data_IF_735297685596
#
_entry.id   IF_735297685596
#
_cell.length_a   1.000
_cell.length_b   1.000
_cell.length_c   1.000
_cell.angle_alpha   90.00
_cell.angle_beta   90.00
_cell.angle_gamma   90.00
#
_symmetry.space_group_name_H-M   'P 1'
#
loop_
_entity.id
_entity.type
_entity.pdbx_description
1 polymer ?
#
# COMPACT_ATOMS: atom_id res chain seq x y z
N UNK A 1 21.32 -5.76 18.01
CA UNK A 1 19.82 -6.17 17.42
C UNK A 1 19.52 -7.53 17.36
N UNK A 2 18.41 -7.85 17.95
CA UNK A 2 18.09 -9.25 17.73
C UNK A 2 17.11 -9.63 16.66
N UNK A 3 17.49 -10.73 15.79
CA UNK A 3 17.06 -11.44 15.05
C UNK A 3 15.51 -10.93 14.40
N UNK A 4 14.59 -10.94 15.84
CA UNK A 4 13.20 -10.84 15.93
C UNK A 4 13.11 -9.24 15.86
N UNK A 5 13.75 -8.10 16.05
CA UNK A 5 13.73 -6.75 15.43
C UNK A 5 13.78 -6.69 13.93
N UNK A 6 14.32 -7.69 13.49
CA UNK A 6 14.53 -7.80 11.95
C UNK A 6 13.53 -8.29 10.87
N UNK A 7 12.79 -9.34 11.93
CA UNK A 7 11.85 -10.17 11.06
C UNK A 7 10.36 -9.49 11.38
N UNK A 8 9.41 -9.41 10.28
CA UNK A 8 8.33 -9.43 10.14
C UNK A 8 7.05 -10.24 9.33
N UNK A 9 6.37 -10.89 10.13
CA UNK A 9 5.34 -11.48 9.48
C UNK A 9 3.98 -10.92 9.00
N UNK A 10 3.91 -10.32 7.39
CA UNK A 10 3.25 -9.51 7.51
C UNK A 10 1.80 -9.70 7.59
N UNK A 11 1.16 -10.99 7.46
CA UNK A 11 -0.25 -10.87 7.36
C UNK A 11 -0.38 -10.57 9.30
N UNK A 12 0.41 -10.58 10.40
CA UNK A 12 0.32 -10.14 11.11
C UNK A 12 -0.30 -9.23 12.01
N UNK A 13 0.74 -8.58 10.87
CA UNK A 13 0.37 -7.03 10.96
C UNK A 13 -1.12 -6.06 10.59
N UNK A 14 -1.33 -6.96 9.77
CA UNK A 14 -2.47 -6.43 8.87
C UNK A 14 -4.03 -5.98 9.98
N UNK A 15 -4.35 -5.12 9.93
CA UNK A 15 -5.37 -4.42 10.80
C UNK A 15 -6.53 -4.06 9.49
N UNK A 16 -7.70 -4.36 9.86
CA UNK A 16 -8.98 -3.56 9.22
C UNK A 16 -9.71 -3.30 9.85
N UNK A 17 -10.73 -2.38 9.22
CA UNK A 17 -11.91 -1.96 9.65
C UNK A 17 -13.44 -1.56 9.29
N UNK A 18 -14.61 -1.25 9.23
CA UNK A 18 -15.70 -1.54 8.37
C UNK A 18 -15.74 -0.64 8.02
N UNK A 19 -15.16 1.04 8.53
CA UNK A 19 -15.89 2.23 8.03
C UNK A 19 -14.60 2.48 6.84
N UNK A 20 -13.90 2.04 6.67
CA UNK A 20 -12.78 2.97 5.66
C UNK A 20 -11.21 1.77 6.30
N UNK A 21 -10.64 1.88 4.86
CA UNK A 21 -8.88 1.31 4.81
C UNK A 21 -8.33 1.89 5.67
N UNK A 22 -7.63 0.75 6.04
CA UNK A 22 -6.55 1.42 7.33
C UNK A 22 -4.82 0.96 6.93
N UNK A 23 -4.46 2.03 7.52
CA UNK A 23 -2.48 1.99 7.24
C UNK A 23 -1.84 1.91 8.58
N UNK A 24 -0.60 1.05 8.50
CA UNK A 24 0.22 0.11 9.49
C UNK A 24 1.43 0.51 9.25
N UNK A 25 2.06 0.62 9.56
CA UNK A 25 3.76 1.38 9.76
C UNK A 25 4.22 0.31 9.69
N UNK A 26 4.94 -0.45 9.29
CA UNK A 26 5.83 -1.66 9.38
C UNK A 26 7.24 -1.40 9.86
N UNK A 27 8.03 0.39 9.23
CA UNK A 27 9.40 0.65 8.89
C UNK A 27 9.03 1.70 8.58
N UNK A 28 9.83 2.96 9.29
CA UNK A 28 10.01 4.03 9.05
C UNK A 28 11.06 4.45 9.69
N UNK A 29 12.24 5.34 8.38
CA UNK A 29 12.92 6.13 8.72
C UNK A 29 13.19 7.34 7.72
N UNK A 30 14.43 8.13 8.13
CA UNK A 30 14.10 9.23 6.91
C UNK A 30 14.10 8.88 5.41
N UNK A 31 14.49 7.68 5.27
CA UNK A 31 14.85 7.71 4.16
C UNK A 31 13.45 6.87 3.34
N UNK A 32 12.82 5.93 4.16
CA UNK A 32 12.05 4.82 3.35
C UNK A 32 11.06 4.77 4.86
N UNK A 33 9.95 4.86 3.95
CA UNK A 33 8.89 4.13 4.74
C UNK A 33 8.21 3.18 3.98
N UNK A 34 7.92 1.70 4.86
CA UNK A 34 7.44 0.59 4.34
C UNK A 34 5.94 0.20 5.47
N UNK A 35 4.94 0.02 5.04
CA UNK A 35 3.98 0.29 5.26
C UNK A 35 2.70 -0.81 4.72
N UNK A 36 1.77 -1.33 5.53
CA UNK A 36 0.03 -2.12 5.00
C UNK A 36 -1.36 -0.64 4.61
N UNK A 37 -1.41 -1.09 3.56
CA UNK A 37 -2.71 -0.60 3.62
C UNK A 37 -3.76 -1.67 3.13
N UNK A 38 -4.71 -2.13 4.28
CA UNK A 38 -5.32 -2.76 4.58
C UNK A 38 -6.96 -2.48 4.16
N UNK A 39 -7.80 -3.51 3.52
CA UNK A 39 -9.19 -3.30 3.09
C UNK A 39 -9.73 -3.99 3.14
N UNK A 40 -11.36 -3.47 3.33
CA UNK A 40 -12.23 -4.75 3.41
C UNK A 40 -12.71 -4.38 1.71
N UNK A 41 -13.91 -5.46 1.04
CA UNK A 41 -14.39 -5.41 0.06
C UNK A 41 -15.09 -4.03 -0.02
N UNK A 42 -14.66 -3.19 -1.18
CA UNK A 42 -15.71 -1.96 -1.50
C UNK A 42 -14.80 -0.55 -0.93
N UNK A 43 -14.03 -0.63 -0.19
CA UNK A 43 -13.10 0.12 -0.06
C UNK A 43 -11.97 0.81 -0.94
N UNK A 44 -11.54 2.06 -0.28
CA UNK A 44 -10.80 2.39 -1.49
C UNK A 44 -9.47 3.56 -0.92
N UNK A 45 -8.36 4.38 -1.57
CA UNK A 45 -7.80 4.99 -1.01
C UNK A 45 -7.92 5.90 -1.99
N UNK A 46 -8.46 7.59 -1.74
CA UNK A 46 -8.44 8.37 -2.45
C UNK A 46 -7.10 8.46 -3.41
N UNK A 47 -7.27 9.37 -4.39
CA UNK A 47 -6.33 10.11 -5.41
C UNK A 47 -5.56 10.70 -4.75
N UNK A 48 -4.12 10.70 -4.30
CA UNK A 48 -3.10 11.49 -3.82
C UNK A 48 -1.76 11.59 -4.59
N UNK A 49 -0.69 13.12 -4.46
CA UNK A 49 0.36 12.54 -5.06
C UNK A 49 1.26 12.91 -4.21
N UNK A 50 2.55 12.57 -4.36
CA UNK A 50 3.92 12.90 -3.52
C UNK A 50 5.08 13.61 -4.05
N UNK A 51 5.15 14.70 -3.71
CA UNK A 51 6.06 15.63 -4.18
C UNK A 51 7.78 15.24 -3.84
N UNK A 52 8.50 14.95 -4.66
CA UNK A 52 9.76 14.29 -4.14
C UNK A 52 9.91 13.08 -3.39
N UNK A 53 8.85 11.78 -3.59
CA UNK A 53 9.17 10.71 -3.44
C UNK A 53 8.36 9.69 -4.67
N UNK A 54 9.34 8.57 -4.75
CA UNK A 54 8.68 7.53 -5.18
C UNK A 54 8.04 6.68 -4.55
N UNK A 55 6.89 5.60 -4.96
CA UNK A 55 6.07 4.89 -4.10
C UNK A 55 5.75 3.39 -5.48
N UNK A 56 6.11 2.41 -4.77
CA UNK A 56 5.31 1.07 -5.25
C UNK A 56 3.90 0.92 -4.12
N UNK A 57 3.12 0.15 -4.92
CA UNK A 57 2.33 -1.18 -4.22
C UNK A 57 2.57 -2.43 -4.45
N UNK A 58 2.37 -3.04 -3.82
CA UNK A 58 2.88 -4.85 -3.61
C UNK A 58 1.53 -5.41 -2.86
N UNK A 59 0.79 -6.24 -3.63
CA UNK A 59 -0.41 -6.87 -3.35
C UNK A 59 0.16 -8.48 -2.63
N UNK A 60 -0.07 -8.42 -1.66
CA UNK A 60 0.10 -9.37 -0.59
C UNK A 60 -0.81 -10.46 -0.48
N UNK A 61 -1.93 -10.18 -0.38
CA UNK A 61 -3.44 -10.91 -0.51
C UNK A 61 -4.52 -10.05 -1.01
N UNK A 62 -5.32 -11.11 -1.74
CA UNK A 62 -6.49 -9.95 -2.17
C UNK A 62 -6.55 -9.70 -3.40
N UNK A 63 -7.40 -8.94 -3.71
CA UNK A 63 -7.29 -8.18 -4.93
C UNK A 63 -8.30 -6.91 -5.48
N UNK A 64 -7.51 -5.69 -6.22
CA UNK A 64 -7.71 -4.31 -6.03
C UNK A 64 -7.40 -3.77 -7.43
N UNK A 65 -8.47 -2.87 -7.74
CA UNK A 65 -8.55 -1.86 -9.21
C UNK A 65 -7.65 -0.52 -8.53
N UNK A 66 -6.72 -0.21 -9.08
CA UNK A 66 -5.62 0.63 -8.65
C UNK A 66 -5.83 1.45 -9.61
N UNK A 67 -5.38 2.86 -9.25
CA UNK A 67 -5.52 4.33 -10.49
C UNK A 67 -4.06 4.75 -10.30
N UNK A 68 -3.91 4.78 -11.53
CA UNK A 68 -1.84 5.57 -11.63
C UNK A 68 -2.26 6.50 -12.92
N UNK A 69 -2.05 7.93 -12.88
CA UNK A 69 -1.92 8.25 -13.60
C UNK A 69 -2.70 8.30 -15.05
N UNK A 70 -4.34 8.29 -14.50
CA UNK A 70 -5.58 8.33 -15.04
C UNK A 70 -5.83 6.19 -15.38
N UNK A 71 -4.79 5.97 -15.28
CA UNK A 71 -4.89 4.31 -15.82
C UNK A 71 -5.17 3.48 -14.80
N UNK A 72 -6.79 2.51 -15.32
CA UNK A 72 -6.68 1.87 -14.12
C UNK A 72 -6.16 0.22 -14.06
N UNK A 73 -6.02 -0.62 -13.33
CA UNK A 73 -4.82 -1.60 -12.85
C UNK A 73 -5.15 -2.61 -12.05
N UNK A 74 -6.21 -3.87 -12.50
CA UNK A 74 -6.50 -4.51 -11.46
C UNK A 74 -5.01 -5.29 -11.47
N UNK A 75 -4.80 -5.32 -10.17
CA UNK A 75 -3.61 -6.46 -9.70
C UNK A 75 -4.07 -7.13 -8.53
N UNK A 76 -3.46 -8.31 -8.21
CA UNK A 76 -3.35 -9.72 -7.80
C UNK A 76 -1.96 -10.06 -6.79
N UNK A 77 -2.40 -10.91 -5.99
CA UNK A 77 -1.00 -10.96 -5.47
C UNK A 77 0.23 -11.32 -6.04
N UNK A 78 1.43 -11.16 -5.26
CA UNK A 78 2.58 -10.91 -6.35
C UNK A 78 2.45 -9.79 -7.13
N UNK A 79 1.91 -8.93 -7.59
CA UNK A 79 1.78 -7.72 -8.26
C UNK A 79 2.21 -6.12 -7.84
N UNK A 80 3.16 -5.83 -8.77
CA UNK A 80 3.60 -4.63 -8.43
C UNK A 80 3.42 -3.45 -9.22
N UNK A 81 2.79 -2.09 -8.41
CA UNK A 81 2.22 -1.46 -9.08
C UNK A 81 3.11 -0.35 -8.83
N UNK A 82 3.32 0.49 -9.82
CA UNK A 82 4.47 1.85 -9.33
C UNK A 82 3.87 2.78 -9.70
N UNK A 83 4.24 3.78 -8.62
CA UNK A 83 3.16 5.16 -8.77
C UNK A 83 4.58 5.92 -8.47
N UNK A 84 5.00 6.93 -9.70
CA UNK A 84 6.27 7.53 -9.79
C UNK A 84 5.90 8.78 -8.91
N UNK A 85 7.02 9.66 -8.58
CA UNK A 85 6.76 11.32 -8.46
C UNK A 85 5.57 11.96 -9.35
N UNK A 86 5.10 12.41 -8.25
CA UNK A 86 4.17 13.29 -8.77
C UNK A 86 3.20 12.40 -9.78
N UNK A 87 3.00 11.47 -9.89
CA UNK A 87 1.93 11.15 -10.43
C UNK A 87 0.87 10.86 -9.87
N UNK A 88 -0.54 11.22 -9.60
CA UNK A 88 -1.49 10.98 -9.42
C UNK A 88 -2.11 9.17 -9.01
N UNK A 89 -2.26 8.93 -7.82
CA UNK A 89 -2.23 7.57 -7.72
C UNK A 89 -3.12 7.32 -6.81
N UNK A 90 -4.26 6.06 -6.17
CA UNK A 90 -4.75 5.62 -5.05
C UNK A 90 -5.23 4.10 -5.54
N UNK A 91 -6.24 3.44 -4.86
CA UNK A 91 -6.71 2.37 -4.90
C UNK A 91 -8.60 2.69 -5.50
N UNK A 92 -8.78 2.51 -6.25
CA UNK A 92 -10.22 2.89 -6.98
C UNK A 92 -11.35 1.92 -6.25
N UNK A 93 -10.98 1.03 -5.93
CA UNK A 93 -11.66 -0.08 -4.68
C UNK A 93 -10.52 -1.82 -4.74
N UNK A 94 -11.53 -1.75 -3.79
CA UNK A 94 -10.90 -3.51 -3.18
C UNK A 94 -11.90 -4.38 -3.71
N UNK A 95 -11.52 -5.31 -4.32
CA UNK A 95 -12.63 -6.32 -4.84
C UNK A 95 -12.94 -7.56 -4.07
N UNK A 96 -11.40 -7.66 -2.89
CA UNK A 96 -12.05 -8.37 -1.66
C UNK A 96 -11.34 -7.91 -0.81
N UNK A 97 -11.49 -8.61 0.16
CA UNK A 97 -10.46 -8.12 1.23
C UNK A 97 -8.79 -8.42 0.81
N UNK A 98 -8.07 -7.29 0.83
CA UNK A 98 -7.10 -6.94 0.26
C UNK A 98 -6.48 -6.64 1.75
N UNK A 99 -4.28 -6.76 1.38
CA UNK A 99 -3.28 -6.48 1.88
C UNK A 99 -2.53 -6.10 1.02
N UNK A 100 -1.88 -4.29 0.88
CA UNK A 100 -0.84 -3.97 0.56
C UNK A 100 -0.07 -3.54 0.79
N UNK A 101 1.54 -3.59 0.30
CA UNK A 101 2.18 -3.70 1.28
C UNK A 101 3.12 -1.88 0.42
N UNK A 102 3.35 -0.87 0.84
CA UNK A 102 3.22 0.35 0.35
C UNK A 102 4.75 0.79 0.57
N UNK A 103 5.71 0.97 -0.14
CA UNK A 103 7.36 1.42 0.55
C UNK A 103 7.14 2.99 -0.43
N UNK A 104 7.64 3.95 0.38
CA UNK A 104 7.78 5.36 -0.13
C UNK A 104 9.33 5.88 0.26
N UNK A 105 9.55 6.89 -0.60
CA UNK A 105 11.20 6.63 -0.63
C UNK A 105 11.76 7.83 -1.31
N UNK A 106 11.82 9.51 -0.73
CA UNK A 106 11.86 9.06 0.93
C UNK A 106 10.78 9.39 1.84
N UNK A 107 10.45 9.07 3.11
CA UNK A 107 9.51 8.90 3.82
C UNK A 107 9.14 9.91 3.90
N UNK A 108 7.75 10.65 4.28
CA UNK A 108 7.13 11.74 3.90
C UNK A 108 6.93 12.47 4.86
#
# INVERSE_FOLDING_TARGET
MDTQDLLQHLPDQARFSGTKMTKVDCFRSDRLLVGLNCFEPGQEQKLHTHAGADKFYLVVSGKASFVVGGRTIEARPGDLVLAPEGVPHGVERALERTVVLVAIAPAP
#
